data_IF_015376907547
#
_entry.id   IF_015376907547
#
_cell.length_a   1.000
_cell.length_b   1.000
_cell.length_c   1.000
_cell.angle_alpha   90.00
_cell.angle_beta   90.00
_cell.angle_gamma   90.00
#
_symmetry.space_group_name_H-M   'P 1'
#
loop_
_entity.id
_entity.type
_entity.pdbx_description
1 polymer ?
#
# COMPACT_ATOMS: atom_id res chain seq x y z
N UNK A 1 5.05 17.78 -10.04
CA UNK A 1 4.99 16.29 -11.18
C UNK A 1 6.69 15.93 -11.58
N UNK A 2 6.52 14.23 -11.44
CA UNK A 2 7.81 14.02 -11.27
C UNK A 2 7.69 12.74 -12.56
N UNK A 3 8.96 13.41 -13.37
CA UNK A 3 9.44 12.30 -14.78
C UNK A 3 10.33 11.06 -14.48
N UNK A 4 9.57 10.10 -14.75
CA UNK A 4 10.70 8.73 -14.72
C UNK A 4 11.16 8.36 -16.17
N UNK A 5 12.52 8.35 -16.32
CA UNK A 5 13.14 7.69 -16.92
C UNK A 5 13.20 6.34 -17.24
N UNK A 6 12.98 5.55 -18.23
CA UNK A 6 13.25 4.15 -18.03
C UNK A 6 13.16 3.39 -16.84
N UNK A 7 11.80 2.44 -16.77
CA UNK A 7 11.16 1.71 -16.52
C UNK A 7 11.46 1.17 -14.47
N UNK A 8 12.40 2.01 -13.90
CA UNK A 8 12.59 1.29 -12.47
C UNK A 8 13.20 2.27 -11.37
N UNK A 9 13.43 3.95 -12.13
CA UNK A 9 13.77 4.93 -10.72
C UNK A 9 13.08 6.17 -11.39
N UNK A 10 12.45 7.28 -10.49
CA UNK A 10 11.99 8.30 -10.83
C UNK A 10 13.10 8.79 -9.58
N UNK A 11 13.44 10.08 -10.10
CA UNK A 11 14.62 10.74 -8.93
C UNK A 11 13.43 11.76 -8.74
N UNK A 12 13.29 12.54 -7.61
CA UNK A 12 12.85 13.70 -7.05
C UNK A 12 14.05 14.17 -6.02
N UNK A 13 14.66 15.42 -5.51
CA UNK A 13 15.90 15.76 -5.48
C UNK A 13 16.91 14.40 -5.04
N UNK A 14 17.23 13.81 -5.90
CA UNK A 14 18.52 12.76 -5.55
C UNK A 14 18.19 11.54 -5.06
N UNK A 15 17.24 11.24 -4.53
CA UNK A 15 16.99 10.23 -3.79
C UNK A 15 16.34 9.11 -4.79
N UNK A 16 16.70 7.82 -4.74
CA UNK A 16 16.19 6.49 -6.17
C UNK A 16 14.63 5.96 -5.54
N UNK A 17 14.25 6.74 -6.25
CA UNK A 17 12.47 6.13 -5.80
C UNK A 17 11.97 4.62 -6.27
N UNK A 18 11.73 3.87 -5.66
CA UNK A 18 11.57 2.74 -6.25
C UNK A 18 9.82 2.06 -6.07
N UNK A 19 9.27 1.71 -7.18
CA UNK A 19 8.15 1.05 -7.20
C UNK A 19 7.80 -0.18 -6.65
N UNK A 20 7.02 -0.30 -5.57
CA UNK A 20 7.04 -1.91 -4.29
C UNK A 20 5.66 -2.65 -5.12
N UNK A 21 4.80 -1.87 -5.16
CA UNK A 21 3.08 -2.26 -4.80
C UNK A 21 2.50 -1.67 -6.27
N UNK A 22 1.57 -1.95 -6.83
CA UNK A 22 1.02 -1.36 -8.06
C UNK A 22 -0.84 -2.26 -7.67
N UNK A 23 -1.77 -1.37 -8.29
CA UNK A 23 -2.60 -1.66 -8.23
C UNK A 23 -3.90 -0.88 -9.32
N UNK A 24 -4.55 -1.42 -9.73
CA UNK A 24 -5.37 -0.84 -11.60
C UNK A 24 -7.04 -0.77 -10.56
N UNK A 25 -7.30 0.52 -10.31
CA UNK A 25 -8.77 1.20 -9.89
C UNK A 25 -9.51 1.90 -10.96
N UNK A 26 -11.03 1.82 -11.34
CA UNK A 26 -11.37 2.65 -12.01
C UNK A 26 -10.59 3.02 -13.51
N UNK A 27 -10.15 1.93 -13.90
CA UNK A 27 -9.09 2.16 -14.99
C UNK A 27 -8.27 3.36 -14.86
N UNK A 28 -7.56 3.37 -13.83
CA UNK A 28 -5.95 4.04 -13.67
C UNK A 28 -5.14 3.02 -12.39
N UNK A 29 -3.69 3.23 -13.07
CA UNK A 29 -2.39 2.73 -12.55
C UNK A 29 -2.52 3.78 -11.34
N UNK A 30 -2.37 3.11 -10.50
CA UNK A 30 -1.97 3.43 -8.76
C UNK A 30 -0.48 3.01 -8.69
N UNK A 31 0.67 3.34 -7.86
CA UNK A 31 1.39 2.59 -7.37
C UNK A 31 1.95 3.63 -6.28
N UNK A 32 2.64 2.32 -5.38
CA UNK A 32 2.96 2.81 -4.06
C UNK A 32 4.32 2.37 -3.79
N UNK A 33 5.20 3.20 -3.06
CA UNK A 33 6.68 3.44 -3.37
C UNK A 33 7.47 3.41 -2.07
N UNK A 34 9.23 3.11 -2.08
CA UNK A 34 9.87 3.69 -1.02
C UNK A 34 10.84 4.09 -1.63
N UNK A 35 11.80 5.23 -0.84
CA UNK A 35 11.68 4.87 0.22
C UNK A 35 10.45 5.53 1.44
N UNK A 36 9.89 6.16 1.03
CA UNK A 36 9.01 7.57 1.63
C UNK A 36 7.32 7.14 1.94
N UNK A 37 6.82 6.21 1.37
CA UNK A 37 6.10 5.64 1.66
C UNK A 37 4.69 6.40 0.58
N UNK A 38 5.07 6.62 -0.39
CA UNK A 38 4.58 7.36 -1.10
C UNK A 38 3.48 7.27 -2.37
N UNK A 39 2.56 6.88 -2.68
CA UNK A 39 1.38 6.38 -3.40
C UNK A 39 1.52 7.64 -4.50
N UNK A 40 1.46 7.63 -5.80
CA UNK A 40 1.71 7.57 -7.50
C UNK A 40 0.41 7.24 -7.98
N UNK A 41 -0.38 8.15 -9.00
CA UNK A 41 -1.46 8.11 -9.99
C UNK A 41 -0.71 7.95 -11.36
N UNK A 42 -0.86 7.33 -11.99
CA UNK A 42 0.34 7.18 -13.95
C UNK A 42 -1.39 8.46 -14.54
N UNK A 43 -0.44 9.38 -14.80
CA UNK A 43 -1.25 10.57 -15.39
C UNK A 43 -1.28 10.30 -17.45
N UNK A 44 0.01 9.17 -18.06
CA UNK A 44 -0.08 9.23 -18.91
C UNK A 44 1.61 9.60 -19.29
N UNK A 45 2.27 9.10 -20.62
CA UNK A 45 3.03 9.21 -21.10
C UNK A 45 4.72 8.79 -19.61
N UNK A 46 4.84 9.88 -19.15
CA UNK A 46 6.25 9.45 -18.23
C UNK A 46 5.82 10.23 -16.92
N UNK A 47 4.49 10.82 -17.16
CA UNK A 47 4.17 11.24 -16.24
C UNK A 47 2.98 10.86 -15.05
N UNK A 48 3.38 11.44 -13.45
CA UNK A 48 3.16 10.63 -12.33
C UNK A 48 2.63 11.72 -11.67
N UNK A 49 1.34 11.60 -10.90
CA UNK A 49 0.73 12.15 -9.72
C UNK A 49 1.12 12.01 -8.65
N UNK A 50 1.62 12.64 -7.84
CA UNK A 50 1.58 12.22 -6.39
C UNK A 50 0.40 12.94 -5.71
N UNK A 51 -0.23 11.50 -5.12
CA UNK A 51 -1.19 11.82 -4.35
C UNK A 51 -1.26 11.58 -2.66
N UNK A 52 0.18 11.68 -2.44
CA UNK A 52 0.67 11.71 -1.14
C UNK A 52 1.33 10.73 -0.16
N UNK A 53 2.12 11.26 0.74
CA UNK A 53 2.44 9.96 1.53
C UNK A 53 1.34 9.73 2.24
N UNK A 54 1.49 8.28 3.04
CA UNK A 54 0.80 7.31 3.76
C UNK A 54 1.25 7.76 5.34
N UNK A 55 1.10 8.15 5.87
CA UNK A 55 1.21 8.52 7.25
C UNK A 55 2.70 8.42 7.57
N UNK A 56 3.66 8.16 8.35
CA UNK A 56 4.93 7.87 8.43
C UNK A 56 5.63 6.75 7.97
N UNK A 57 4.82 5.92 6.85
CA UNK A 57 5.00 4.58 6.24
C UNK A 57 6.57 4.75 5.39
N UNK A 58 7.48 3.83 5.33
CA UNK A 58 8.50 3.83 4.38
C UNK A 58 8.13 3.44 3.31
N UNK A 59 7.48 2.18 3.14
CA UNK A 59 7.45 1.39 2.09
C UNK A 59 5.73 1.28 2.25
N UNK A 60 5.27 0.92 0.67
CA UNK A 60 4.41 0.41 0.29
C UNK A 60 4.21 -0.89 -0.14
N UNK A 61 4.09 -2.15 0.71
CA UNK A 61 4.60 -3.52 0.42
C UNK A 61 3.50 -3.68 -0.54
N UNK A 62 2.18 -3.73 -0.05
CA UNK A 62 0.74 -4.75 -0.82
C UNK A 62 -0.28 -2.95 -0.88
N UNK A 63 -0.99 -3.59 -2.29
CA UNK A 63 -2.12 -3.06 -2.53
C UNK A 63 -2.81 -3.52 -3.19
N UNK A 64 -4.53 -3.66 -2.76
CA UNK A 64 -5.52 -4.36 -3.07
C UNK A 64 -6.81 -3.70 -3.45
N UNK A 65 -7.30 -3.92 -4.56
CA UNK A 65 -8.55 -3.53 -4.46
C UNK A 65 -9.86 -4.51 -4.19
N UNK A 66 -10.42 -4.03 -3.04
CA UNK A 66 -11.92 -4.70 -2.00
C UNK A 66 -12.79 -3.42 -2.20
N UNK A 67 -13.69 -4.60 -2.79
CA UNK A 67 -15.40 -3.65 -2.09
C UNK A 67 -15.26 -2.12 -2.56
N UNK A 68 -14.66 -2.56 -4.05
CA UNK A 68 -14.87 -0.81 -4.66
C UNK A 68 -13.41 0.32 -4.20
N UNK A 69 -12.79 0.06 -3.18
CA UNK A 69 -11.61 0.72 -2.36
C UNK A 69 -10.40 -0.58 -3.08
N UNK A 70 -9.08 0.92 -2.99
CA UNK A 70 -8.17 0.72 -2.54
C UNK A 70 -7.25 0.27 -0.82
N UNK A 71 -6.94 -1.10 -0.83
CA UNK A 71 -6.37 -0.88 0.26
C UNK A 71 -4.69 -1.07 0.17
N UNK A 72 -4.07 -0.86 1.07
CA UNK A 72 -2.59 -0.56 1.28
C UNK A 72 -2.13 -1.16 2.36
N UNK A 73 -1.25 -2.13 2.28
CA UNK A 73 -0.27 -2.56 2.96
C UNK A 73 1.47 -1.93 3.07
N UNK A 74 1.45 -1.34 4.52
CA UNK A 74 2.60 -0.65 4.65
C UNK A 74 4.37 -1.68 5.80
N UNK A 75 4.87 -0.67 5.58
CA UNK A 75 6.32 -1.20 6.30
C UNK A 75 6.52 0.17 6.91
N UNK A 76 7.21 0.18 7.77
CA UNK A 76 7.79 -0.50 8.82
C UNK A 76 6.82 -0.79 9.94
N UNK A 77 5.68 -0.54 10.12
CA UNK A 77 4.57 -1.01 11.25
C UNK A 77 3.52 -2.46 11.23
N UNK A 78 3.32 -2.73 9.96
CA UNK A 78 2.63 -3.64 9.84
C UNK A 78 1.08 -3.05 9.11
N UNK A 79 1.02 -2.23 8.92
CA UNK A 79 -0.33 -1.20 9.07
C UNK A 79 -0.69 -1.33 7.36
N UNK A 80 -2.10 -0.99 7.58
CA UNK A 80 -3.29 -1.29 7.06
C UNK A 80 -3.82 -0.12 7.08
N UNK A 81 -3.78 0.42 5.58
CA UNK A 81 -4.99 1.77 4.79
C UNK A 81 -5.53 1.55 3.98
N UNK A 82 -6.28 2.51 3.52
CA UNK A 82 -7.41 3.01 3.05
C UNK A 82 -7.09 4.10 2.40
N UNK A 83 -7.27 4.11 0.64
CA UNK A 83 -7.19 5.48 -0.06
C UNK A 83 -8.70 5.31 -0.21
N UNK A 84 -9.29 6.85 0.32
CA UNK A 84 -10.30 7.39 0.02
C UNK A 84 -10.09 8.95 -0.54
N UNK A 85 -10.67 9.08 -1.59
CA UNK A 85 -10.89 9.95 -2.39
C UNK A 85 -9.71 11.29 -2.29
N UNK A 86 -8.53 10.76 -2.31
CA UNK A 86 -6.89 11.23 -2.42
C UNK A 86 -6.45 11.18 -0.42
N UNK A 87 -7.51 10.63 0.38
CA UNK A 87 -6.93 11.07 1.79
C UNK A 87 -6.06 9.16 1.95
N UNK A 88 -5.57 9.31 2.83
CA UNK A 88 -5.07 7.90 2.87
C UNK A 88 -5.64 8.22 4.80
N UNK A 89 -6.64 6.35 5.14
CA UNK A 89 -7.19 6.52 6.48
C UNK A 89 -6.88 5.38 7.08
N UNK A 90 -6.34 5.55 8.12
CA UNK A 90 -5.67 4.48 9.18
C UNK A 90 -6.87 3.17 9.21
N UNK A 91 -6.29 2.22 9.14
CA UNK A 91 -7.56 1.12 9.55
C UNK A 91 -6.73 0.46 10.58
N UNK A 92 -6.17 -0.55 10.87
CA UNK A 92 -5.40 -1.75 11.47
C UNK A 92 -3.88 -1.24 11.53
N UNK A 93 -3.25 -2.15 12.54
CA UNK A 93 -1.48 -3.20 12.91
C UNK A 93 -2.25 -4.11 12.95
N UNK A 94 -1.58 -5.15 12.06
CA UNK A 94 -1.89 -6.24 12.23
C UNK A 94 -0.75 -7.08 12.75
N UNK A 95 0.54 -6.55 12.84
CA UNK A 95 1.73 -7.20 13.26
C UNK A 95 1.77 -6.26 14.73
N UNK A 96 1.33 -6.86 16.14
CA UNK A 96 1.99 -6.10 16.87
C UNK A 96 3.08 -6.59 17.92
N UNK A 97 3.96 -7.42 17.36
CA UNK A 97 5.15 -7.74 17.53
C UNK A 97 5.90 -6.56 17.96
N UNK A 98 7.48 -6.59 18.78
CA UNK A 98 8.33 -5.98 18.85
C UNK A 98 9.24 -5.94 17.93
N UNK A 99 8.93 -6.75 17.30
CA UNK A 99 9.75 -6.62 15.74
C UNK A 99 10.22 -5.12 14.96
N UNK A 100 11.38 -5.35 14.75
CA UNK A 100 11.53 -3.47 13.60
C UNK A 100 11.24 -4.08 12.16
N UNK A 101 10.82 -3.19 11.31
CA UNK A 101 10.43 -3.68 10.01
C UNK A 101 9.25 -4.66 10.04
N UNK A 102 8.39 -4.68 10.71
CA UNK A 102 7.22 -5.36 10.87
C UNK A 102 6.27 -5.06 9.23
N UNK A 103 5.98 -5.41 8.53
CA UNK A 103 5.02 -4.91 7.23
C UNK A 103 3.68 -6.00 6.92
N UNK A 104 2.88 -5.37 6.05
CA UNK A 104 1.94 -6.31 5.44
C UNK A 104 2.39 -6.70 4.15
N UNK A 105 2.80 -8.03 4.18
CA UNK A 105 4.06 -8.11 2.53
C UNK A 105 3.14 -8.30 1.57
N UNK A 106 1.82 -8.75 1.80
CA UNK A 106 0.92 -9.49 0.90
C UNK A 106 -0.43 -8.80 1.28
N UNK A 107 -1.35 -9.06 0.15
CA UNK A 107 -2.84 -8.84 0.24
C UNK A 107 -3.66 -9.68 -0.99
N UNK A 108 -4.92 -10.49 -0.73
CA UNK A 108 -5.44 -10.99 -1.65
C UNK A 108 -7.00 -11.03 -1.12
N UNK A 109 -7.94 -11.04 -2.01
CA UNK A 109 -9.19 -11.15 -2.29
C UNK A 109 -9.42 -13.00 -2.47
N UNK A 110 -10.43 -13.23 -1.23
CA UNK A 110 -10.72 -14.65 -1.45
C UNK A 110 -11.76 -14.78 -0.96
N UNK A 111 -13.12 -15.30 -1.50
CA UNK A 111 -14.69 -15.66 -0.87
C UNK A 111 -15.24 -14.23 -0.11
N UNK A 112 -15.35 -13.17 -0.72
CA UNK A 112 -15.95 -11.89 -0.18
C UNK A 112 -14.80 -11.01 0.87
N UNK A 113 -13.50 -11.86 1.23
CA UNK A 113 -13.15 -11.50 2.53
C UNK A 113 -11.63 -10.97 1.41
N UNK A 114 -11.16 -9.64 2.29
CA UNK A 114 -9.21 -9.72 2.52
C UNK A 114 -8.96 -9.66 3.23
N UNK A 115 -7.79 -10.69 2.94
CA UNK A 115 -6.59 -11.54 2.78
C UNK A 115 -5.00 -10.61 3.24
N UNK A 116 -4.21 -10.29 4.38
CA UNK A 116 -3.04 -10.08 4.64
C UNK A 116 -1.83 -10.98 4.97
N UNK A 117 -0.94 -11.16 4.43
CA UNK A 117 0.38 -11.71 5.44
C UNK A 117 1.38 -10.67 5.93
N UNK A 118 1.70 -11.14 6.97
CA UNK A 118 2.40 -10.39 7.77
C UNK A 118 3.74 -11.00 7.48
N UNK A 119 5.15 -9.84 7.98
CA UNK A 119 6.53 -10.12 8.21
C UNK A 119 6.75 -9.65 9.09
N UNK A 120 7.85 -10.09 10.37
CA UNK A 120 8.44 -11.48 10.34
C UNK A 120 7.43 -12.46 10.88
N UNK A 121 6.58 -11.77 11.43
CA UNK A 121 5.37 -12.74 12.12
C UNK A 121 4.95 -14.20 11.55
N UNK A 122 4.87 -13.89 10.22
CA UNK A 122 4.04 -14.93 9.28
C UNK A 122 2.63 -15.35 9.38
N UNK A 123 1.81 -14.25 9.70
CA UNK A 123 0.50 -14.32 9.83
C UNK A 123 0.13 -14.43 9.04
N UNK A 124 -1.19 -14.63 8.58
CA UNK A 124 -2.31 -14.09 8.21
C UNK A 124 -3.20 -13.98 8.64
N UNK A 125 -4.26 -12.45 8.13
CA UNK A 125 -5.70 -12.02 8.60
C UNK A 125 -6.05 -11.86 8.09
N UNK A 126 -7.39 -11.28 8.22
CA UNK A 126 -8.28 -11.35 7.23
C UNK A 126 -10.08 -10.40 7.43
N UNK A 127 -10.57 -9.93 7.00
CA UNK A 127 -11.34 -8.59 7.55
C UNK A 127 -12.81 -9.20 6.13
N UNK A 128 -13.43 -8.65 6.85
CA UNK A 128 -14.98 -8.50 5.80
C UNK A 128 -14.92 -7.37 5.20
N UNK A 129 -16.21 -7.10 4.32
CA UNK A 129 -16.28 -5.91 3.58
C UNK A 129 -17.47 -5.36 4.84
N UNK A 130 -17.05 -3.76 5.09
CA UNK A 130 -17.99 -2.93 6.40
C UNK A 130 -16.97 -3.15 7.82
N UNK A 131 -15.92 -4.01 7.76
CA UNK A 131 -15.45 -4.43 9.20
C UNK A 131 -13.86 -4.44 9.05
N UNK A 132 -13.62 -3.43 7.89
CA UNK A 132 -12.13 -3.18 7.46
C UNK A 132 -11.20 -3.04 8.69
N UNK A 133 -11.43 -2.16 9.67
CA UNK A 133 -10.93 -1.70 10.64
C UNK A 133 -10.71 -2.84 11.89
N UNK A 134 -11.54 -4.05 11.79
CA UNK A 134 -11.63 -5.29 12.32
C UNK A 134 -11.09 -6.42 11.76
N UNK A 135 -9.69 -7.16 11.79
CA UNK A 135 -9.37 -8.20 11.27
C UNK A 135 -8.99 -9.22 12.23
N UNK A 136 -9.61 -10.37 11.83
CA UNK A 136 -9.32 -11.63 12.27
C UNK A 136 -8.21 -12.76 12.14
N UNK A 137 -7.54 -13.26 12.90
CA UNK A 137 -6.58 -14.36 12.55
C UNK A 137 -7.09 -15.16 11.64
N UNK A 138 -6.65 -15.01 10.50
CA UNK A 138 -7.23 -17.00 9.83
C UNK A 138 -5.88 -17.96 9.89
#
# INVERSE_FOLDING_TARGET
>A
MMRCSRFNVCSHSGSEVRRSAAVIHAGQLYVGTWPEGQVYRYAGGETWELLGRVGYEREIMAMALYNGKVYIGSLPMANVWRLDGGRFTFLETLDQSSAPLRRVWSMAVFGGRLYAGTLPSGRVYSTEAGKVATWDRA
#
